data_IF_976472447631
#
_entry.id   IF_976472447631
#
_cell.length_a   1.000
_cell.length_b   1.000
_cell.length_c   1.000
_cell.angle_alpha   90.00
_cell.angle_beta   90.00
_cell.angle_gamma   90.00
#
_symmetry.space_group_name_H-M   'P 1'
#
loop_
_entity.id
_entity.type
_entity.pdbx_description
1 polymer ?
#
# COMPACT_ATOMS: atom_id res chain seq x y z
N UNK A 1 -22.78 -24.17 29.91
CA UNK A 1 -23.29 -22.81 28.98
C UNK A 1 -22.76 -22.52 29.06
N UNK A 2 -22.10 -21.98 27.84
CA UNK A 2 -21.07 -20.44 27.23
C UNK A 2 -20.44 -20.56 26.41
N UNK A 3 -21.03 -20.48 24.87
CA UNK A 3 -20.28 -20.91 23.50
C UNK A 3 -19.51 -19.38 23.32
N UNK A 4 -18.32 -19.56 23.16
CA UNK A 4 -17.50 -18.63 22.71
C UNK A 4 -17.12 -18.71 20.80
N UNK A 5 -17.74 -18.11 20.11
CA UNK A 5 -17.96 -18.33 18.50
C UNK A 5 -16.47 -17.49 17.80
N UNK A 6 -15.28 -18.78 18.17
CA UNK A 6 -13.99 -17.86 17.56
C UNK A 6 -14.28 -18.47 16.08
N UNK A 7 -14.71 -16.53 15.17
CA UNK A 7 -14.69 -17.10 13.98
C UNK A 7 -13.51 -17.37 13.01
N UNK A 8 -13.28 -17.82 12.48
CA UNK A 8 -11.99 -18.64 11.74
C UNK A 8 -11.68 -18.37 10.26
N UNK A 9 -11.04 -17.44 10.66
CA UNK A 9 -10.96 -16.83 9.02
C UNK A 9 -10.03 -18.02 8.07
N UNK A 10 -11.08 -18.64 7.48
CA UNK A 10 -10.78 -19.10 6.58
C UNK A 10 -10.16 -18.29 5.32
N UNK A 11 -8.10 -18.76 5.57
CA UNK A 11 -7.46 -18.77 4.37
C UNK A 11 -8.19 -19.26 3.18
N UNK A 12 -8.29 -17.98 2.27
CA UNK A 12 -8.07 -17.94 0.98
C UNK A 12 -7.43 -18.88 0.18
N UNK A 13 -6.64 -19.84 0.46
CA UNK A 13 -6.13 -20.95 0.15
C UNK A 13 -6.99 -21.27 -1.39
N UNK A 14 -6.84 -20.72 -2.56
CA UNK A 14 -7.65 -21.20 -3.93
C UNK A 14 -7.42 -22.38 -4.41
N UNK A 15 -7.79 -23.24 -4.46
CA UNK A 15 -7.76 -24.80 -4.79
C UNK A 15 -7.22 -24.26 -6.11
N UNK A 16 -7.07 -24.25 -7.11
CA UNK A 16 -6.72 -24.20 -8.47
C UNK A 16 -7.36 -25.62 -9.05
N UNK A 17 -8.59 -24.94 -9.75
CA UNK A 17 -8.78 -25.58 -10.77
C UNK A 17 -9.17 -24.86 -11.43
N UNK A 18 -8.01 -25.63 -12.56
CA UNK A 18 -8.22 -25.00 -14.01
C UNK A 18 -9.42 -24.99 -14.19
N UNK A 19 -10.24 -23.96 -14.57
CA UNK A 19 -11.14 -23.89 -15.11
C UNK A 19 -10.92 -23.93 -17.12
N UNK A 20 -10.43 -24.84 -17.41
CA UNK A 20 -10.38 -25.37 -18.88
C UNK A 20 -11.24 -26.14 -19.22
N UNK A 21 -12.59 -25.93 -19.18
CA UNK A 21 -13.23 -26.20 -19.53
C UNK A 21 -14.15 -25.33 -20.88
N UNK A 22 -12.74 -26.04 -21.64
CA UNK A 22 -13.26 -25.21 -23.43
C UNK A 22 -14.70 -26.08 -24.06
N UNK A 23 -15.34 -25.83 -23.81
CA UNK A 23 -16.60 -26.42 -24.14
C UNK A 23 -16.99 -25.70 -25.25
N UNK A 24 -16.80 -26.85 -26.43
CA UNK A 24 -16.77 -26.12 -28.01
C UNK A 24 -17.60 -25.88 -28.90
N UNK A 25 -18.04 -24.99 -28.32
CA UNK A 25 -19.33 -23.84 -28.71
C UNK A 25 -18.71 -23.25 -29.31
N UNK A 26 -19.19 -23.44 -30.83
CA UNK A 26 -18.44 -22.44 -31.88
C UNK A 26 -19.02 -20.49 -31.55
N UNK A 27 -18.13 -19.89 -31.13
CA UNK A 27 -18.28 -18.70 -30.98
C UNK A 27 -18.51 -18.05 -31.94
N UNK A 28 -19.59 -17.33 -31.75
CA UNK A 28 -19.95 -15.75 -32.76
C UNK A 28 -19.20 -14.90 -33.08
N UNK A 29 -18.27 -14.66 -34.45
CA UNK A 29 -17.72 -13.71 -34.83
C UNK A 29 -18.72 -12.24 -34.12
N UNK A 30 -18.27 -11.10 -33.37
CA UNK A 30 -18.34 -9.80 -33.22
C UNK A 30 -19.17 -9.20 -34.25
N UNK A 31 -18.45 -9.56 -35.24
CA UNK A 31 -18.98 -9.29 -36.91
C UNK A 31 -20.30 -9.75 -37.65
N UNK A 32 -20.98 -10.58 -36.58
CA UNK A 32 -22.19 -11.15 -36.98
C UNK A 32 -23.09 -11.05 -35.75
N UNK A 33 -22.93 -10.18 -34.46
CA UNK A 33 -23.93 -9.90 -33.70
C UNK A 33 -24.47 -8.69 -34.21
N UNK A 34 -26.20 -9.07 -34.13
CA UNK A 34 -26.96 -7.80 -34.48
C UNK A 34 -26.56 -6.63 -33.48
N UNK A 35 -27.57 -5.59 -33.65
CA UNK A 35 -27.50 -4.47 -32.93
C UNK A 35 -28.22 -4.69 -31.58
N UNK A 36 -29.02 -5.45 -31.78
CA UNK A 36 -29.42 -6.40 -30.38
C UNK A 36 -29.04 -7.08 -29.55
N UNK A 37 -27.95 -7.73 -30.40
CA UNK A 37 -26.84 -8.64 -29.32
C UNK A 37 -26.09 -7.35 -29.08
N UNK A 38 -25.19 -6.46 -29.45
CA UNK A 38 -24.38 -5.30 -29.28
C UNK A 38 -24.74 -4.92 -27.94
N UNK A 39 -26.07 -4.26 -27.87
CA UNK A 39 -26.89 -3.57 -27.10
C UNK A 39 -26.86 -4.27 -25.70
N UNK A 40 -26.96 -5.76 -25.54
CA UNK A 40 -27.06 -6.94 -24.47
C UNK A 40 -26.05 -6.99 -24.41
N UNK A 41 -24.77 -7.16 -24.60
CA UNK A 41 -23.37 -6.95 -24.28
C UNK A 41 -23.23 -5.23 -23.21
N UNK A 42 -23.47 -4.41 -24.09
CA UNK A 42 -23.49 -3.20 -23.20
C UNK A 42 -23.61 -3.02 -21.91
N UNK A 43 -25.42 -3.44 -22.04
CA UNK A 43 -25.85 -2.98 -20.92
C UNK A 43 -25.24 -4.22 -19.12
N UNK A 44 -24.87 -5.42 -20.22
CA UNK A 44 -23.99 -6.47 -19.30
C UNK A 44 -23.19 -6.04 -18.75
N UNK A 45 -21.97 -5.13 -19.47
CA UNK A 45 -21.15 -4.75 -19.07
C UNK A 45 -20.83 -3.71 -18.26
N UNK A 46 -21.95 -2.39 -18.13
CA UNK A 46 -22.36 -1.65 -17.66
C UNK A 46 -22.58 -1.84 -16.41
N UNK A 47 -24.03 -3.04 -16.66
CA UNK A 47 -24.28 -3.80 -15.26
C UNK A 47 -23.68 -4.08 -14.24
N UNK A 48 -22.49 -4.55 -14.69
CA UNK A 48 -21.15 -5.73 -13.91
C UNK A 48 -19.87 -4.66 -13.54
N UNK A 49 -19.94 -3.66 -14.24
CA UNK A 49 -19.28 -1.98 -13.57
C UNK A 49 -19.59 -1.19 -12.50
N UNK A 50 -21.10 -1.47 -12.82
CA UNK A 50 -21.89 -0.63 -11.21
C UNK A 50 -21.36 -1.62 -10.01
N UNK A 51 -21.79 -2.99 -10.44
CA UNK A 51 -21.56 -3.64 -9.28
C UNK A 51 -20.10 -4.09 -8.50
N UNK A 52 -18.96 -3.57 -9.46
CA UNK A 52 -17.84 -3.15 -8.54
C UNK A 52 -18.04 -2.53 -7.63
N UNK A 53 -18.78 -1.84 -6.90
CA UNK A 53 -18.84 -0.31 -6.49
C UNK A 53 -19.83 -1.17 -5.09
N UNK A 54 -20.18 -2.62 -5.75
CA UNK A 54 -21.38 -2.99 -4.23
C UNK A 54 -20.52 -3.20 -2.75
N UNK A 55 -21.37 -3.15 -1.86
CA UNK A 55 -20.75 -3.21 -0.54
C UNK A 55 -20.32 -4.72 -0.16
N UNK A 56 -21.00 -6.15 -0.89
CA UNK A 56 -20.76 -7.22 -0.60
C UNK A 56 -19.42 -7.37 -1.50
N UNK A 57 -18.37 -8.29 -1.05
CA UNK A 57 -17.15 -8.57 -1.53
C UNK A 57 -17.51 -9.96 -2.90
N UNK A 58 -18.09 -10.71 -2.20
CA UNK A 58 -18.50 -11.45 -3.22
C UNK A 58 -19.76 -11.05 -4.68
N UNK A 59 -20.01 -9.75 -4.57
CA UNK A 59 -20.90 -9.34 -5.36
C UNK A 59 -19.84 -8.44 -6.51
N UNK A 60 -18.73 -8.03 -5.63
CA UNK A 60 -17.90 -7.45 -6.27
C UNK A 60 -16.78 -8.17 -7.30
N UNK A 61 -16.20 -9.49 -6.39
CA UNK A 61 -15.63 -10.10 -7.37
C UNK A 61 -16.09 -11.08 -8.35
N UNK A 62 -17.64 -11.34 -8.58
CA UNK A 62 -18.12 -11.80 -9.00
C UNK A 62 -18.33 -11.15 -10.50
N UNK A 63 -18.52 -9.84 -9.95
CA UNK A 63 -18.37 -9.08 -11.38
C UNK A 63 -17.08 -8.67 -11.79
N UNK A 64 -15.84 -9.11 -11.41
CA UNK A 64 -14.88 -8.70 -11.67
C UNK A 64 -14.24 -10.13 -12.86
N UNK A 65 -14.98 -11.19 -11.74
CA UNK A 65 -14.67 -12.57 -12.87
C UNK A 65 -15.43 -12.28 -13.83
N UNK A 66 -16.74 -11.61 -14.10
CA UNK A 66 -17.85 -11.92 -15.35
C UNK A 66 -17.06 -10.70 -16.40
N UNK A 67 -16.56 -9.83 -15.80
CA UNK A 67 -15.92 -8.34 -16.78
C UNK A 67 -14.57 -9.12 -17.49
N UNK A 68 -13.62 -9.99 -17.03
CA UNK A 68 -12.74 -10.80 -17.00
C UNK A 68 -13.02 -11.84 -18.31
N UNK A 69 -14.31 -12.38 -18.05
CA UNK A 69 -14.78 -12.92 -19.07
C UNK A 69 -15.35 -12.60 -20.62
N UNK A 70 -16.19 -11.85 -20.43
CA UNK A 70 -16.68 -11.11 -21.28
C UNK A 70 -15.86 -9.97 -21.82
N UNK A 71 -14.69 -9.43 -21.34
CA UNK A 71 -13.81 -8.40 -22.30
C UNK A 71 -12.95 -9.38 -22.66
N UNK A 72 -12.59 -10.87 -22.51
CA UNK A 72 -11.75 -11.61 -23.39
C UNK A 72 -12.34 -11.75 -24.57
N UNK A 73 -13.38 -11.85 -24.77
CA UNK A 73 -14.13 -11.90 -26.10
C UNK A 73 -14.68 -11.18 -26.78
N UNK A 74 -14.57 -9.92 -26.51
CA UNK A 74 -14.65 -8.31 -26.85
C UNK A 74 -13.22 -8.15 -28.27
N UNK A 75 -13.28 -7.41 -28.94
CA UNK A 75 -12.74 -7.07 -30.41
C UNK A 75 -11.50 -6.18 -29.17
N UNK A 76 -10.14 -6.53 -29.90
CA UNK A 76 -9.48 -5.72 -28.88
C UNK A 76 -9.57 -4.20 -28.31
N UNK A 77 -10.19 -2.95 -29.20
CA UNK A 77 -10.57 -2.24 -29.23
C UNK A 77 -11.23 -1.34 -28.20
N UNK A 78 -12.36 -2.17 -27.86
CA UNK A 78 -13.39 -2.29 -26.60
C UNK A 78 -13.28 -2.63 -25.25
N UNK A 79 -12.46 -3.59 -26.09
CA UNK A 79 -11.14 -4.31 -24.19
C UNK A 79 -10.54 -3.01 -23.79
N UNK A 80 -10.17 -2.71 -24.58
CA UNK A 80 -9.09 -1.57 -24.19
C UNK A 80 -10.28 0.09 -23.86
N UNK A 81 -11.52 -0.27 -24.27
CA UNK A 81 -12.23 0.86 -23.30
C UNK A 81 -12.93 0.23 -22.54
N UNK A 82 -13.40 -1.02 -22.51
CA UNK A 82 -13.55 -1.58 -20.71
C UNK A 82 -12.35 -1.43 -19.79
N UNK A 83 -11.57 -1.57 -20.33
CA UNK A 83 -9.92 -1.09 -18.99
C UNK A 83 -10.15 0.08 -18.71
N UNK A 84 -10.33 1.01 -19.62
CA UNK A 84 -10.16 2.30 -19.24
C UNK A 84 -11.80 3.01 -18.75
N UNK A 85 -12.62 2.41 -18.74
CA UNK A 85 -13.63 2.50 -17.43
C UNK A 85 -13.06 1.97 -15.96
N UNK A 86 -12.69 0.71 -15.87
CA UNK A 86 -12.37 0.07 -14.69
C UNK A 86 -11.33 1.52 -14.03
N UNK A 87 -10.55 1.69 -15.10
CA UNK A 87 -9.80 2.50 -14.10
C UNK A 87 -10.21 3.66 -13.98
N UNK A 88 -11.06 4.91 -14.12
CA UNK A 88 -12.05 5.93 -13.77
C UNK A 88 -12.51 5.02 -12.54
N UNK A 89 -13.42 4.18 -12.43
CA UNK A 89 -14.24 4.13 -11.33
C UNK A 89 -13.54 4.43 -10.01
N UNK A 90 -12.10 4.25 -9.18
CA UNK A 90 -11.48 4.30 -8.26
C UNK A 90 -11.48 6.24 -8.07
N UNK A 91 -11.50 6.75 -9.29
CA UNK A 91 -11.34 8.46 -9.27
C UNK A 91 -12.17 9.06 -8.99
N UNK A 92 -12.99 8.49 -9.56
CA UNK A 92 -14.95 9.36 -8.97
C UNK A 92 -14.74 9.43 -7.36
N UNK A 93 -14.27 8.58 -6.63
CA UNK A 93 -14.49 9.13 -4.98
C UNK A 93 -13.50 8.46 -4.56
N UNK A 94 -11.96 8.82 -4.00
CA UNK A 94 -10.65 8.90 -3.75
C UNK A 94 -10.85 8.15 -1.85
N UNK A 95 -12.14 7.79 -1.43
CA UNK A 95 -12.57 7.44 -0.16
C UNK A 95 -12.86 6.47 0.02
N UNK A 96 -13.79 6.33 -1.05
CA UNK A 96 -14.71 4.85 -1.51
C UNK A 96 -14.15 3.34 -1.88
N UNK A 97 -13.36 3.18 -0.40
CA UNK A 97 -13.02 1.49 -0.40
C UNK A 97 -13.32 0.55 -1.52
N UNK A 98 -15.01 0.38 -1.58
CA UNK A 98 -15.80 -0.67 -1.93
C UNK A 98 -15.39 -0.23 -3.74
N UNK A 99 -15.25 0.62 -4.80
CA UNK A 99 -14.72 1.42 -5.39
C UNK A 99 -13.29 0.54 -5.67
N UNK A 100 -12.78 1.08 -4.82
CA UNK A 100 -11.25 1.04 -5.14
C UNK A 100 -11.10 -0.50 -5.30
N UNK A 101 -11.18 -1.41 -4.38
CA UNK A 101 -11.34 -2.84 -4.28
C UNK A 101 -12.06 -3.35 -5.60
N UNK A 102 -13.50 -3.49 -5.70
CA UNK A 102 -13.53 -4.11 -6.81
C UNK A 102 -12.97 -3.15 -8.16
N UNK A 103 -12.46 -2.01 -8.59
CA UNK A 103 -11.68 -1.97 -9.36
C UNK A 103 -10.51 -2.80 -9.13
N UNK A 104 -9.52 -3.13 -8.40
CA UNK A 104 -8.43 -3.47 -8.21
C UNK A 104 -8.56 -5.23 -8.69
N UNK A 105 -9.85 -5.67 -8.30
CA UNK A 105 -10.21 -7.28 -8.25
C UNK A 105 -10.43 -6.96 -9.66
N UNK A 106 -11.04 -6.42 -10.72
CA UNK A 106 -11.08 -6.36 -12.08
C UNK A 106 -10.08 -6.13 -12.87
N UNK A 107 -8.97 -5.34 -12.27
CA UNK A 107 -7.76 -4.39 -13.45
C UNK A 107 -7.48 -6.18 -12.92
N UNK A 108 -6.75 -6.47 -12.18
CA UNK A 108 -6.44 -8.32 -11.50
C UNK A 108 -6.61 -9.44 -12.56
N UNK A 109 -8.00 -9.60 -12.86
CA UNK A 109 -8.74 -10.51 -13.87
C UNK A 109 -8.67 -10.07 -14.95
N UNK A 110 -8.54 -8.72 -15.31
CA UNK A 110 -8.06 -8.56 -17.00
C UNK A 110 -6.50 -8.95 -16.80
N UNK A 111 -5.58 -8.26 -15.76
CA UNK A 111 -4.77 -8.50 -16.32
C UNK A 111 -3.64 -9.64 -16.54
N UNK A 112 -4.40 -10.58 -15.67
CA UNK A 112 -4.27 -12.22 -15.66
C UNK A 112 -4.24 -12.71 -16.92
N UNK A 113 -5.45 -12.50 -17.74
CA UNK A 113 -5.22 -12.58 -18.76
C UNK A 113 -4.94 -12.09 -20.22
N UNK A 114 -4.37 -11.20 -19.83
CA UNK A 114 -2.89 -10.48 -20.89
C UNK A 114 -4.09 -9.27 -21.22
N UNK A 115 -5.24 -9.08 -20.89
CA UNK A 115 -6.13 -7.74 -21.64
C UNK A 115 -6.09 -6.43 -21.44
N UNK A 116 -4.81 -6.25 -20.74
CA UNK A 116 -4.04 -4.67 -20.59
C UNK A 116 -3.10 -4.66 -21.85
N UNK A 117 -3.05 -4.48 -22.58
CA UNK A 117 -2.30 -4.87 -24.07
C UNK A 117 -1.47 -3.40 -23.63
N UNK A 118 0.03 -3.85 -23.73
CA UNK A 118 1.31 -2.88 -23.53
C UNK A 118 1.15 -1.79 -24.54
N UNK A 119 0.66 -2.19 -26.34
CA UNK A 119 0.99 -1.16 -27.01
C UNK A 119 -0.25 0.23 -26.93
N UNK A 120 -1.32 -0.64 -26.07
CA UNK A 120 -2.37 0.28 -25.64
C UNK A 120 -2.15 1.56 -24.56
N UNK A 121 -1.11 1.34 -24.10
CA UNK A 121 -0.28 2.57 -23.30
C UNK A 121 -1.20 2.55 -21.84
N UNK A 122 -2.14 1.88 -21.37
CA UNK A 122 -2.60 1.49 -20.34
C UNK A 122 -1.99 0.89 -18.89
N UNK A 123 -0.65 0.42 -19.33
CA UNK A 123 0.16 -0.09 -18.23
C UNK A 123 0.67 0.61 -16.94
N UNK A 124 0.72 1.76 -17.85
CA UNK A 124 1.09 3.20 -17.02
C UNK A 124 -0.29 3.33 -16.23
N UNK A 125 -1.42 3.82 -16.57
CA UNK A 125 -2.32 4.46 -15.78
C UNK A 125 -2.92 3.05 -14.75
N UNK A 126 -2.59 1.68 -15.63
CA UNK A 126 -2.46 0.61 -13.85
C UNK A 126 -1.80 0.51 -13.25
N UNK A 127 -0.46 0.88 -13.34
CA UNK A 127 0.52 1.05 -12.53
C UNK A 127 0.10 2.12 -11.69
N UNK A 128 -0.30 3.24 -12.11
CA UNK A 128 -0.44 4.64 -11.48
C UNK A 128 -1.83 4.63 -10.12
N UNK A 129 -2.78 3.68 -10.67
CA UNK A 129 -3.71 3.40 -9.83
C UNK A 129 -3.45 2.11 -8.71
N UNK A 130 -2.50 1.43 -9.49
CA UNK A 130 -2.41 0.43 -7.92
C UNK A 130 -1.03 0.79 -7.07
N UNK A 131 -0.33 1.37 -7.45
CA UNK A 131 0.34 2.82 -6.11
C UNK A 131 -0.39 3.04 -5.29
N UNK A 132 -1.73 3.99 -6.05
CA UNK A 132 -1.93 4.46 -5.04
C UNK A 132 -3.31 3.56 -4.34
N UNK A 133 -4.01 2.51 -5.06
CA UNK A 133 -4.67 1.27 -4.04
C UNK A 133 -3.61 0.95 -2.90
N UNK A 134 -2.40 0.62 -3.00
CA UNK A 134 -1.75 -0.13 -2.35
C UNK A 134 -1.33 0.85 -1.11
N UNK A 135 -1.62 2.51 -1.28
CA UNK A 135 -1.29 3.04 -0.29
C UNK A 135 -2.84 3.76 0.36
N UNK A 136 -4.35 3.00 0.02
CA UNK A 136 -5.25 2.99 0.34
C UNK A 136 -5.15 3.15 2.04
N UNK A 137 -5.65 4.00 2.71
CA UNK A 137 -5.77 4.35 3.74
C UNK A 137 -6.79 4.92 4.41
N UNK A 138 -8.29 5.04 4.64
CA UNK A 138 -8.93 5.34 4.97
C UNK A 138 -9.72 5.37 6.37
N UNK A 139 -9.93 6.21 7.43
CA UNK A 139 -10.65 6.15 8.82
C UNK A 139 -12.30 6.31 8.33
N UNK A 140 -12.53 5.17 8.97
CA UNK A 140 -14.03 5.59 8.92
C UNK A 140 -14.61 5.48 9.95
N UNK A 141 -14.98 6.16 11.01
CA UNK A 141 -15.41 6.64 12.42
C UNK A 141 -13.96 5.91 13.16
N UNK A 142 -13.89 4.33 13.87
CA UNK A 142 -13.02 3.90 14.73
C UNK A 142 -12.37 2.84 14.27
N UNK A 143 -12.31 2.46 12.98
CA UNK A 143 -12.14 1.16 11.76
C UNK A 143 -11.15 1.95 10.92
N UNK A 144 -9.86 1.28 10.65
CA UNK A 144 -9.32 1.46 9.64
C UNK A 144 -10.31 0.40 8.34
N UNK A 145 -10.74 0.83 7.08
CA UNK A 145 -10.77 0.87 6.18
C UNK A 145 -9.67 0.95 4.74
N UNK A 146 -10.07 -0.39 3.92
CA UNK A 146 -8.90 -0.46 2.65
C UNK A 146 -7.96 -1.50 2.70
N UNK A 147 -7.13 -2.33 4.11
CA UNK A 147 -6.89 -3.46 3.90
C UNK A 147 -7.23 -4.60 2.65
N UNK A 148 -8.66 -4.55 2.61
CA UNK A 148 -8.71 -5.30 1.27
C UNK A 148 -8.43 -5.07 -0.04
N UNK A 149 -8.55 -3.53 -0.13
CA UNK A 149 -8.38 -2.43 -1.37
C UNK A 149 -6.61 -2.74 -1.39
N UNK A 150 -5.48 -2.76 -0.39
CA UNK A 150 -4.11 -2.79 -0.46
C UNK A 150 -4.15 -4.21 -0.96
N UNK A 151 -4.56 -5.68 -0.01
CA UNK A 151 -4.76 -7.05 -0.57
C UNK A 151 -4.51 -7.05 -2.61
N UNK A 152 -5.98 -6.40 -2.46
CA UNK A 152 -6.02 -6.49 -4.17
C UNK A 152 -5.82 -5.58 -5.09
N UNK A 153 -4.82 -4.79 -4.61
CA UNK A 153 -3.77 -4.37 -5.53
C UNK A 153 -2.37 -4.87 -5.25
N UNK A 154 -2.49 -6.10 -3.92
CA UNK A 154 -1.06 -6.66 -4.18
C UNK A 154 -1.31 -7.66 -5.29
N UNK A 155 -2.68 -8.41 -5.65
CA UNK A 155 -3.42 -9.09 -6.38
C UNK A 155 -2.90 -8.36 -7.76
N UNK A 156 -2.87 -7.08 -7.95
CA UNK A 156 -2.94 -6.53 -9.70
C UNK A 156 -1.44 -7.28 -9.66
N UNK A 157 -0.19 -6.02 -8.54
CA UNK A 157 1.23 -6.54 -9.41
C UNK A 157 1.05 -7.95 -9.26
N UNK A 158 0.76 -8.73 -8.48
CA UNK A 158 0.57 -10.42 -8.45
C UNK A 158 0.50 -10.88 -10.16
N UNK A 159 -0.51 -10.35 -10.72
CA UNK A 159 -1.35 -11.16 -11.84
C UNK A 159 -0.69 -10.01 -13.32
N UNK A 160 0.22 -8.96 -12.85
CA UNK A 160 1.15 -8.12 -13.77
C UNK A 160 2.22 -9.15 -14.03
N UNK A 161 2.94 -9.03 -13.34
CA UNK A 161 4.12 -10.52 -13.20
C UNK A 161 4.49 -11.55 -13.77
N UNK A 162 3.02 -12.26 -13.49
CA UNK A 162 2.78 -13.50 -14.09
C UNK A 162 2.51 -13.29 -15.95
N UNK A 163 1.64 -12.50 -16.14
CA UNK A 163 0.89 -12.06 -17.24
C UNK A 163 1.85 -11.61 -18.38
N UNK A 164 2.54 -10.26 -18.58
CA UNK A 164 3.36 -9.64 -19.03
C UNK A 164 4.88 -10.02 -19.23
N UNK A 165 5.24 -10.18 -20.56
CA UNK A 165 6.78 -10.06 -20.98
C UNK A 165 7.31 -8.98 -20.40
N UNK A 166 8.55 -9.48 -19.81
CA UNK A 166 9.87 -8.84 -19.48
C UNK A 166 9.85 -7.46 -19.83
N UNK A 167 9.87 -7.23 -20.92
CA UNK A 167 10.27 -5.97 -21.93
C UNK A 167 8.92 -5.06 -21.56
N UNK A 168 7.99 -5.42 -21.20
CA UNK A 168 6.81 -4.54 -21.26
C UNK A 168 7.35 -3.67 -19.73
N UNK A 169 7.12 -4.40 -18.69
CA UNK A 169 6.67 -4.31 -17.44
C UNK A 169 8.09 -4.02 -16.61
N UNK A 170 9.50 -4.47 -17.22
CA UNK A 170 10.94 -4.15 -16.44
C UNK A 170 10.96 -2.73 -15.51
N UNK A 171 10.37 -1.83 -16.62
CA UNK A 171 10.67 -0.59 -16.12
C UNK A 171 9.92 0.01 -14.92
N UNK A 172 8.84 -1.06 -13.87
CA UNK A 172 8.08 -1.05 -13.20
C UNK A 172 8.95 -1.19 -11.77
N UNK A 173 9.70 -1.45 -12.11
CA UNK A 173 10.44 -2.42 -11.01
C UNK A 173 10.80 -1.47 -9.78
N UNK A 174 11.14 -0.54 -10.01
CA UNK A 174 11.75 0.66 -9.05
C UNK A 174 10.45 1.43 -8.18
N UNK A 175 9.20 1.98 -9.04
CA UNK A 175 7.94 2.35 -8.59
C UNK A 175 7.79 0.93 -7.81
N UNK A 176 7.56 0.15 -8.11
CA UNK A 176 6.70 -0.86 -7.20
C UNK A 176 7.43 -1.19 -5.88
N UNK A 177 8.89 -1.53 -6.07
CA UNK A 177 9.69 -1.48 -4.72
C UNK A 177 9.68 -0.25 -4.02
N UNK A 178 9.40 0.77 -4.66
CA UNK A 178 9.12 2.27 -3.72
C UNK A 178 7.67 2.09 -3.19
N UNK A 179 6.67 0.55 -3.68
CA UNK A 179 5.24 0.95 -3.05
C UNK A 179 5.01 -0.42 -1.85
N UNK A 180 5.64 -1.48 -2.33
CA UNK A 180 5.60 -3.07 -1.90
C UNK A 180 6.48 -3.04 -0.87
N UNK A 181 7.66 -2.45 -0.56
CA UNK A 181 8.57 -2.49 0.26
C UNK A 181 7.92 -1.70 1.32
N UNK A 182 7.66 -0.56 1.55
CA UNK A 182 7.06 -0.14 2.88
C UNK A 182 5.23 -0.52 3.05
N UNK A 183 4.72 -1.16 2.18
CA UNK A 183 3.90 -2.53 2.54
C UNK A 183 4.05 -3.52 3.46
N UNK A 184 4.87 -4.07 2.55
CA UNK A 184 5.48 -5.66 2.93
C UNK A 184 6.20 -5.04 4.72
N UNK A 185 6.49 -4.04 5.08
CA UNK A 185 7.56 -3.71 6.51
C UNK A 185 6.53 -3.02 7.11
N UNK A 186 5.53 -2.04 6.90
CA UNK A 186 4.85 -1.10 7.27
C UNK A 186 3.44 -0.65 7.43
N UNK A 187 2.70 -2.21 6.97
CA UNK A 187 1.36 -2.60 6.96
C UNK A 187 0.68 -3.32 8.17
N UNK A 188 -0.50 -2.28 8.68
CA UNK A 188 -0.88 -2.62 10.04
C UNK A 188 -1.24 -3.81 10.22
N UNK A 189 -2.15 -4.64 8.86
CA UNK A 189 -2.28 -6.07 8.81
C UNK A 189 -1.99 -6.98 8.20
N UNK A 190 -1.32 -8.25 9.32
CA UNK A 190 -0.38 -9.12 8.42
C UNK A 190 -0.53 -9.89 7.31
N UNK A 191 -1.72 -9.50 6.87
CA UNK A 191 -2.02 -10.93 5.24
C UNK A 191 -1.39 -9.46 4.10
N UNK A 192 -1.59 -7.90 4.11
CA UNK A 192 -1.30 -6.73 2.96
C UNK A 192 0.15 -7.19 3.56
N UNK A 193 1.17 -7.10 4.14
CA UNK A 193 2.48 -7.75 4.78
C UNK A 193 3.06 -8.63 3.68
N UNK A 194 1.98 -9.72 3.80
CA UNK A 194 2.63 -11.11 2.98
C UNK A 194 2.23 -10.94 1.42
N UNK A 195 1.07 -10.50 1.40
CA UNK A 195 0.53 -10.17 -0.05
C UNK A 195 1.89 -9.51 -0.72
N UNK A 196 2.33 -8.16 0.03
CA UNK A 196 3.02 -7.98 -0.73
C UNK A 196 4.50 -8.02 -0.57
N UNK A 197 4.88 -8.85 -0.01
CA UNK A 197 6.07 -9.74 -0.19
C UNK A 197 5.65 -10.94 -1.12
N UNK A 198 4.68 -11.29 -1.09
CA UNK A 198 4.28 -12.15 -2.05
C UNK A 198 4.24 -11.83 -4.31
N UNK A 199 3.73 -10.60 -4.37
CA UNK A 199 4.15 -9.76 -4.91
C UNK A 199 5.46 -9.10 -5.74
N UNK A 200 6.03 -8.98 -4.74
CA UNK A 200 7.39 -8.69 -5.27
C UNK A 200 8.24 -10.04 -5.52
N UNK A 201 8.34 -11.34 -4.74
CA UNK A 201 8.69 -12.39 -5.06
C UNK A 201 8.08 -12.91 -6.54
N UNK A 202 6.91 -12.61 -7.37
CA UNK A 202 6.50 -12.97 -8.41
C UNK A 202 7.54 -12.11 -9.21
N UNK A 203 7.68 -10.93 -9.34
CA UNK A 203 8.27 -9.93 -10.16
C UNK A 203 9.49 -10.56 -10.31
N UNK A 204 10.27 -10.70 -8.88
CA UNK A 204 11.34 -11.09 -9.00
C UNK A 204 11.78 -12.23 -9.57
N UNK A 205 10.84 -13.17 -9.29
CA UNK A 205 10.54 -14.78 -9.95
C UNK A 205 10.54 -14.77 -11.38
N UNK A 206 9.40 -14.32 -12.00
CA UNK A 206 8.88 -14.29 -13.58
C UNK A 206 10.08 -13.08 -14.11
N UNK A 207 10.04 -12.29 -14.04
CA UNK A 207 10.36 -10.84 -14.73
C UNK A 207 11.95 -10.53 -15.19
N UNK A 208 12.20 -10.77 -13.68
CA UNK A 208 13.64 -11.55 -13.83
C UNK A 208 14.41 -10.65 -12.58
N UNK A 209 15.60 -11.52 -11.64
CA UNK A 209 16.34 -10.68 -11.02
C UNK A 209 16.73 -9.53 -10.74
N UNK A 210 16.50 -9.05 -11.56
CA UNK A 210 17.29 -7.19 -11.68
C UNK A 210 16.05 -6.27 -11.85
N UNK A 211 14.81 -7.17 -11.72
CA UNK A 211 13.76 -5.87 -12.42
C UNK A 211 13.32 -4.87 -11.09
N UNK A 212 13.52 -5.78 -9.43
CA UNK A 212 13.03 -5.45 -8.07
C UNK A 212 14.60 -5.24 -7.86
N UNK A 213 15.08 -3.71 -7.47
CA UNK A 213 16.40 -3.62 -6.99
C UNK A 213 16.89 -4.36 -6.20
N UNK A 214 18.14 -4.96 -5.76
CA UNK A 214 18.46 -6.19 -4.81
C UNK A 214 17.46 -7.13 -4.69
N UNK A 215 16.60 -7.66 -5.52
CA UNK A 215 15.82 -8.17 -5.56
C UNK A 215 15.72 -9.89 -4.79
N UNK A 216 17.05 -10.38 -4.93
CA UNK A 216 17.58 -11.67 -4.55
C UNK A 216 17.81 -11.25 -2.89
N UNK A 217 18.36 -10.20 -2.42
CA UNK A 217 18.73 -10.20 -1.13
C UNK A 217 17.76 -9.60 -0.41
N UNK A 218 16.65 -9.36 -1.06
CA UNK A 218 15.36 -8.42 -0.46
C UNK A 218 14.39 -9.48 0.34
N UNK A 219 14.40 -10.93 -0.59
CA UNK A 219 12.93 -11.26 -0.44
C UNK A 219 13.58 -12.58 0.53
N UNK A 220 14.69 -13.12 1.42
CA UNK A 220 14.87 -13.46 2.24
C UNK A 220 14.58 -12.53 3.20
N UNK A 221 14.79 -11.73 3.51
CA UNK A 221 14.61 -10.59 4.78
C UNK A 221 12.96 -10.18 4.77
N UNK A 222 12.21 -10.67 3.69
CA UNK A 222 10.50 -10.53 3.40
C UNK A 222 9.69 -11.46 3.80
N UNK A 223 10.31 -12.28 4.27
CA UNK A 223 9.60 -13.87 3.84
C UNK A 223 7.97 -13.94 5.16
N UNK A 224 7.40 -15.11 4.39
CA UNK A 224 6.03 -14.99 5.58
C UNK A 224 5.83 -15.12 6.95
N UNK A 225 7.06 -15.73 7.34
CA UNK A 225 7.29 -15.68 8.87
C UNK A 225 7.64 -14.17 9.62
N UNK A 226 9.10 -13.93 9.15
CA UNK A 226 9.19 -12.22 9.52
C UNK A 226 8.68 -11.24 9.18
N UNK A 227 7.60 -11.47 8.11
CA UNK A 227 6.85 -10.45 8.58
C UNK A 227 5.47 -10.32 9.52
N UNK A 228 5.61 -11.76 10.04
CA UNK A 228 4.26 -12.17 10.79
C UNK A 228 4.59 -10.98 12.21
N UNK A 229 5.81 -10.80 12.53
CA UNK A 229 5.88 -9.57 13.62
C UNK A 229 5.88 -8.26 13.20
N UNK A 230 5.28 -7.45 13.79
CA UNK A 230 4.95 -6.09 13.35
C UNK A 230 6.01 -5.39 13.62
N UNK A 231 6.59 -5.70 15.01
CA UNK A 231 7.59 -4.71 15.82
C UNK A 231 8.97 -4.73 15.23
N UNK A 232 9.40 -6.17 14.86
CA UNK A 232 10.18 -6.91 14.28
C UNK A 232 9.79 -6.00 12.62
N UNK A 233 9.18 -6.12 12.01
CA UNK A 233 9.04 -5.76 10.84
C UNK A 233 9.42 -4.26 10.50
N UNK A 234 9.02 -3.14 11.66
CA UNK A 234 9.39 -1.70 11.73
C UNK A 234 10.61 -1.09 12.19
N UNK A 235 11.07 -2.16 13.29
CA UNK A 235 12.12 -1.95 14.34
C UNK A 235 13.50 -2.67 13.63
N UNK A 236 13.30 -4.13 12.95
CA UNK A 236 14.50 -4.81 12.64
C UNK A 236 14.93 -4.81 11.15
N UNK A 237 13.85 -5.42 10.22
CA UNK A 237 14.02 -5.35 9.31
C UNK A 237 13.64 -4.45 8.20
N UNK A 238 12.79 -3.00 8.56
CA UNK A 238 13.11 -1.68 7.88
C UNK A 238 14.56 -1.53 7.43
N UNK A 239 15.62 -1.35 8.60
CA UNK A 239 16.45 -1.19 8.76
C UNK A 239 18.05 -1.82 7.97
N UNK A 240 17.65 -3.21 7.90
CA UNK A 240 18.02 -4.31 7.28
C UNK A 240 18.03 -3.84 5.49
N UNK A 241 16.65 -3.97 5.36
CA UNK A 241 16.74 -3.45 3.83
C UNK A 241 16.92 -2.06 3.54
N UNK A 242 16.96 -1.18 4.36
CA UNK A 242 17.44 0.19 4.01
C UNK A 242 19.02 0.20 3.58
N UNK A 243 19.61 -0.68 4.01
CA UNK A 243 21.02 -0.51 4.12
C UNK A 243 21.43 -1.77 2.28
N UNK A 244 20.08 -2.35 2.02
CA UNK A 244 20.45 -2.62 0.67
C UNK A 244 20.57 -1.76 -0.50
N UNK A 245 19.77 -0.74 -0.34
CA UNK A 245 20.11 0.37 -1.18
C UNK A 245 19.63 1.85 -0.46
N UNK A 246 20.77 2.67 -0.11
CA UNK A 246 20.19 4.17 0.15
C UNK A 246 19.27 4.74 -0.82
N UNK A 247 19.62 4.95 -2.17
CA UNK A 247 19.12 5.61 -3.31
C UNK A 247 17.71 5.35 -3.51
N UNK A 248 17.38 3.81 -3.25
CA UNK A 248 15.53 3.44 -3.27
C UNK A 248 15.08 3.30 -1.75
N UNK A 249 15.78 2.26 -1.06
CA UNK A 249 14.45 1.76 -0.17
C UNK A 249 15.22 2.84 1.55
N UNK A 250 15.83 3.40 1.25
CA UNK A 250 16.15 4.30 2.80
C UNK A 250 15.02 5.48 2.45
N UNK A 251 15.39 6.19 0.96
CA UNK A 251 14.69 7.34 0.88
C UNK A 251 12.79 7.11 0.83
N UNK A 252 12.33 5.54 0.34
CA UNK A 252 11.03 5.46 0.48
C UNK A 252 11.05 4.92 1.85
N UNK A 253 11.50 4.27 2.72
CA UNK A 253 11.23 3.87 4.07
C UNK A 253 11.06 5.56 4.81
N UNK A 254 11.90 6.23 4.67
CA UNK A 254 11.69 7.36 5.72
C UNK A 254 10.22 8.25 5.02
N UNK A 255 10.01 8.38 3.94
CA UNK A 255 8.88 9.17 2.97
C UNK A 255 7.66 8.09 3.79
N UNK A 256 7.54 7.03 3.48
CA UNK A 256 5.89 6.07 4.07
C UNK A 256 5.89 6.63 5.37
N UNK A 257 7.53 6.62 6.38
CA UNK A 257 6.88 7.03 7.87
C UNK A 257 6.56 8.16 7.96
N UNK A 258 7.26 9.09 7.65
CA UNK A 258 6.87 10.67 7.50
C UNK A 258 5.76 10.95 6.96
N UNK A 259 5.67 10.42 6.02
CA UNK A 259 3.85 11.32 5.45
C UNK A 259 2.79 10.37 5.78
N UNK A 260 2.89 9.41 6.10
CA UNK A 260 1.64 8.31 6.43
C UNK A 260 1.66 8.19 7.81
N UNK A 261 2.61 6.91 7.97
CA UNK A 261 3.06 6.05 9.43
C UNK A 261 2.46 6.94 10.59
N UNK A 262 3.47 7.91 10.61
CA UNK A 262 3.68 9.08 11.89
C UNK A 262 1.84 10.07 12.23
N UNK A 263 1.61 10.21 11.10
CA UNK A 263 -0.06 10.44 11.15
C UNK A 263 -1.08 9.54 10.99
N UNK A 264 -0.93 8.51 11.20
CA UNK A 264 -1.73 7.25 11.24
C UNK A 264 -2.62 7.28 12.42
N UNK A 265 -4.28 7.10 12.46
CA UNK A 265 -5.01 7.26 13.07
C UNK A 265 -4.90 6.10 14.65
N UNK A 266 -4.23 4.75 14.62
CA UNK A 266 -3.86 4.06 15.87
C UNK A 266 -2.75 4.73 16.31
N UNK A 267 -2.79 4.76 17.45
CA UNK A 267 -1.65 5.16 18.12
C UNK A 267 -0.33 4.42 18.25
N UNK A 268 -0.56 2.89 18.16
CA UNK A 268 0.63 2.15 18.33
C UNK A 268 1.56 1.97 17.13
N UNK A 269 0.42 2.80 15.59
CA UNK A 269 1.06 2.33 14.39
C UNK A 269 1.71 3.92 14.19
N UNK A 270 1.65 4.74 15.12
CA UNK A 270 2.50 6.49 15.22
C UNK A 270 3.56 5.79 16.23
N UNK A 271 3.47 4.94 17.24
CA UNK A 271 4.66 5.31 17.97
C UNK A 271 6.07 3.81 17.33
N UNK A 272 5.61 3.17 16.56
CA UNK A 272 6.32 2.13 15.65
C UNK A 272 6.79 2.76 15.10
N UNK A 273 6.26 4.08 14.33
CA UNK A 273 6.79 4.91 13.01
C UNK A 273 8.12 5.74 13.63
N UNK A 274 7.60 6.18 14.53
CA UNK A 274 8.42 6.44 15.32
C UNK A 274 9.71 6.32 15.79
N UNK A 275 9.38 4.89 16.17
CA UNK A 275 10.90 4.56 16.90
C UNK A 275 11.59 4.10 15.63
N UNK A 276 11.02 3.40 14.63
CA UNK A 276 11.37 2.90 13.03
C UNK A 276 12.37 4.33 12.62
N UNK A 277 11.71 4.74 12.70
CA UNK A 277 11.80 6.68 11.81
C UNK A 277 13.69 6.94 12.45
N UNK A 278 13.76 6.73 14.07
CA UNK A 278 14.77 7.22 14.66
C UNK A 278 15.57 6.15 14.34
N UNK A 279 15.85 4.96 14.61
CA UNK A 279 16.42 4.13 13.92
C UNK A 279 17.14 3.98 12.06
N UNK A 280 16.45 4.51 11.20
CA UNK A 280 16.59 4.68 10.31
C UNK A 280 17.22 5.90 10.05
N UNK A 281 17.09 7.24 10.40
CA UNK A 281 18.27 8.12 10.46
C UNK A 281 19.29 8.40 10.81
N UNK A 282 19.50 7.65 12.66
CA UNK A 282 20.64 6.63 12.91
C UNK A 282 21.45 6.04 12.24
N UNK A 283 21.27 6.11 11.28
CA UNK A 283 22.08 4.95 9.62
C UNK A 283 22.12 6.16 8.70
N UNK A 284 21.38 7.44 8.52
CA UNK A 284 21.97 8.33 7.52
C UNK A 284 23.53 8.63 7.93
N UNK A 285 23.93 8.83 6.48
CA UNK A 285 25.16 9.31 6.82
C UNK A 285 24.93 11.60 6.28
N UNK A 286 24.14 11.72 5.55
CA UNK A 286 24.14 13.18 5.20
C UNK A 286 23.21 13.59 6.44
N UNK A 287 23.73 14.96 6.60
CA UNK A 287 22.95 16.04 7.45
C UNK A 287 21.86 16.49 6.94
N UNK A 288 21.72 16.47 6.15
CA UNK A 288 20.59 17.16 5.12
C UNK A 288 19.15 16.40 5.50
N UNK A 289 19.37 15.49 4.82
CA UNK A 289 18.28 14.23 5.27
C UNK A 289 17.54 14.44 6.59
N UNK A 290 18.59 14.52 7.83
CA UNK A 290 18.12 14.77 9.31
C UNK A 290 17.61 15.69 9.24
N UNK A 291 17.84 17.05 8.71
CA UNK A 291 17.31 18.18 9.18
C UNK A 291 16.20 18.35 8.16
N UNK A 292 15.99 18.26 7.42
CA UNK A 292 14.73 17.88 6.45
C UNK A 292 13.34 17.04 7.26
N UNK A 293 13.73 15.52 7.78
CA UNK A 293 12.99 15.05 8.42
C UNK A 293 12.41 15.87 9.71
N UNK A 294 13.71 16.40 10.53
CA UNK A 294 13.56 17.04 11.53
C UNK A 294 12.52 18.27 11.59
N UNK A 295 12.85 18.79 10.50
CA UNK A 295 12.13 20.01 10.48
C UNK A 295 10.54 19.78 9.83
N UNK A 296 10.62 19.03 9.19
CA UNK A 296 8.99 18.68 9.10
C UNK A 296 8.28 18.14 10.36
N UNK A 297 9.09 17.39 11.15
CA UNK A 297 7.91 16.98 12.19
C UNK A 297 8.15 18.04 13.35
N UNK A 298 9.05 19.07 13.38
CA UNK A 298 8.92 20.12 14.36
C UNK A 298 7.76 20.71 13.59
N UNK A 299 7.82 21.36 12.50
CA UNK A 299 6.59 21.60 11.90
C UNK A 299 5.18 21.48 12.46
N UNK A 300 5.16 19.92 11.76
CA UNK A 300 3.84 19.44 12.52
C UNK A 300 3.39 19.21 14.02
N UNK A 301 4.66 19.00 14.79
CA UNK A 301 4.61 19.23 16.20
C UNK A 301 4.08 20.45 16.99
N UNK A 302 4.39 22.15 16.27
CA UNK A 302 3.68 23.16 16.48
C UNK A 302 2.12 23.04 16.12
N UNK A 303 1.72 21.99 14.85
CA UNK A 303 0.55 22.38 14.89
C UNK A 303 -0.59 21.72 15.64
N UNK A 304 -1.30 21.97 16.54
CA UNK A 304 -2.64 21.06 17.20
C UNK A 304 -3.66 21.08 16.65
N UNK A 305 -3.76 21.11 15.58
CA UNK A 305 -5.34 21.36 15.26
C UNK A 305 -5.71 19.85 14.86
N UNK A 306 -4.52 18.86 14.48
CA UNK A 306 -4.71 17.61 14.54
C UNK A 306 -4.18 16.95 15.21
N UNK A 307 -4.82 16.27 16.27
CA UNK A 307 -4.25 15.24 17.66
C UNK A 307 -3.11 14.08 17.17
N UNK A 308 -3.70 13.30 16.07
CA UNK A 308 -2.98 12.43 15.50
C UNK A 308 -1.33 13.03 14.97
N UNK A 309 -1.83 14.10 14.15
CA UNK A 309 -0.48 14.29 13.35
C UNK A 309 0.07 15.18 14.54
N UNK A 310 -0.04 15.74 15.30
CA UNK A 310 0.87 16.37 16.46
C UNK A 310 1.55 15.10 17.81
N UNK A 311 0.66 13.92 17.97
CA UNK A 311 1.22 12.87 18.65
C UNK A 311 2.62 12.37 18.05
N UNK A 312 1.74 11.74 16.99
CA UNK A 312 2.87 11.29 15.89
C UNK A 312 4.33 12.29 15.37
N UNK A 313 4.31 13.26 15.37
CA UNK A 313 5.41 14.12 14.86
C UNK A 313 6.34 14.60 16.25
N UNK A 314 5.57 14.56 17.07
CA UNK A 314 6.19 14.94 18.89
C UNK A 314 7.41 13.47 19.10
N UNK A 315 6.37 12.22 18.79
CA UNK A 315 7.45 10.93 18.91
C UNK A 315 8.38 10.54 18.08
N UNK A 316 8.22 10.96 16.56
CA UNK A 316 8.78 10.84 15.56
C UNK A 316 10.36 11.40 16.14
N UNK A 317 9.82 12.95 15.89
CA UNK A 317 10.93 13.98 16.58
C UNK A 317 11.98 13.46 17.98
N UNK A 318 11.32 13.28 18.72
CA UNK A 318 12.11 12.64 19.72
C UNK A 318 12.71 11.43 19.44
N UNK A 319 12.51 10.40 18.85
CA UNK A 319 13.12 9.00 18.35
C UNK A 319 14.42 9.50 17.40
N UNK A 320 13.78 10.31 16.47
CA UNK A 320 15.17 10.77 15.69
C UNK A 320 16.35 11.67 16.04
N UNK A 321 15.57 12.96 17.43
CA UNK A 321 16.66 13.23 18.04
C UNK A 321 17.64 11.96 19.05
N UNK A 322 17.40 11.17 19.47
CA UNK A 322 17.71 10.21 20.33
C UNK A 322 18.32 9.42 19.37
N UNK A 323 18.59 9.33 18.12
CA UNK A 323 19.25 8.17 17.70
C UNK A 323 20.13 8.82 16.11
N UNK A 324 20.04 10.43 16.55
CA UNK A 324 21.03 10.64 15.51
C UNK A 324 21.87 11.80 16.68
N UNK A 325 21.89 11.81 18.06
CA UNK A 325 22.49 13.02 18.50
C UNK A 325 23.25 13.99 18.19
N UNK A 326 22.15 14.73 17.42
CA UNK A 326 22.41 15.98 16.52
C UNK A 326 22.51 17.08 17.02
N UNK A 327 23.70 17.93 17.00
CA UNK A 327 23.72 19.14 17.27
C UNK A 327 22.85 20.18 16.84
N UNK A 328 23.35 22.03 17.03
CA UNK A 328 23.02 22.88 16.35
C UNK A 328 21.61 22.91 15.81
N UNK A 329 21.07 23.47 14.23
CA UNK A 329 19.92 23.55 14.25
C UNK A 329 18.88 22.79 14.48
N UNK A 330 19.08 21.40 13.75
CA UNK A 330 18.26 20.09 14.80
C UNK A 330 17.75 20.26 16.10
N UNK A 331 19.00 20.64 17.00
CA UNK A 331 18.73 20.51 18.81
C UNK A 331 17.84 21.75 19.16
N UNK A 332 17.62 22.78 17.91
CA UNK A 332 17.18 24.19 18.40
C UNK A 332 15.68 23.65 18.27
N UNK A 333 15.24 23.36 16.93
CA UNK A 333 14.13 22.81 16.81
C UNK A 333 13.55 22.04 18.02
N UNK A 334 14.59 21.22 17.94
CA UNK A 334 13.82 20.15 19.19
C UNK A 334 13.35 20.78 20.53
N UNK A 335 14.44 21.73 21.16
CA UNK A 335 14.41 22.57 22.39
C UNK A 335 12.96 23.58 22.40
N UNK A 336 12.79 24.50 20.93
CA UNK A 336 11.68 25.11 20.90
C UNK A 336 10.43 24.03 21.06
N UNK A 337 10.25 22.66 20.69
CA UNK A 337 9.18 22.03 20.99
C UNK A 337 9.41 21.41 22.76
N UNK A 338 10.05 21.14 23.03
CA UNK A 338 10.51 21.11 24.65
C UNK A 338 9.56 22.80 25.38
N UNK A 339 9.95 23.29 24.79
CA UNK A 339 9.62 24.81 25.36
C UNK A 339 8.19 24.73 25.19
N UNK A 340 7.68 24.76 24.35
CA UNK A 340 6.43 24.82 23.90
C UNK A 340 5.19 23.81 24.61
N UNK A 341 5.83 22.67 24.79
CA UNK A 341 5.30 21.46 24.96
C UNK A 341 5.00 21.23 26.73
N UNK A 342 6.16 20.98 27.33
CA UNK A 342 6.56 20.63 28.18
C UNK A 342 6.11 21.41 29.31
N UNK A 343 6.47 23.18 29.21
CA UNK A 343 6.13 24.35 29.86
C UNK A 343 4.62 24.43 29.73
N UNK A 344 4.23 24.35 28.76
CA UNK A 344 2.82 25.07 28.61
C UNK A 344 1.71 23.86 29.05
N UNK A 345 2.04 22.45 28.50
CA UNK A 345 1.06 21.66 28.68
C UNK A 345 1.37 20.02 29.74
N UNK A 346 2.28 20.10 29.96
CA UNK A 346 3.26 19.08 30.98
C UNK A 346 2.79 19.67 32.82
N UNK A 347 3.39 20.46 32.96
CA UNK A 347 3.13 21.41 33.76
C UNK A 347 2.00 21.75 34.04
N UNK A 348 0.99 22.66 33.22
CA UNK A 348 -0.41 22.17 33.36
C UNK A 348 -1.17 21.03 33.30
N UNK A 349 -0.47 19.78 33.34
CA UNK A 349 -1.67 19.03 33.86
C UNK A 349 -1.92 18.76 32.35
N UNK A 350 -2.12 19.50 31.70
CA UNK A 350 -2.79 18.90 30.03
C UNK A 350 -2.26 18.04 28.99
N UNK A 351 -0.80 17.34 29.28
CA UNK A 351 -0.27 16.37 28.57
C UNK A 351 -0.97 15.02 28.84
N UNK A 352 -1.42 14.02 27.25
CA UNK A 352 -1.46 12.77 27.35
C UNK A 352 -0.24 12.22 28.06
N UNK A 353 -0.35 10.72 28.47
CA UNK A 353 0.74 9.82 28.62
C UNK A 353 1.91 9.33 27.49
N UNK A 354 1.33 9.84 25.96
CA UNK A 354 1.84 9.44 24.96
C UNK A 354 3.55 10.66 24.67
N UNK A 355 2.12 11.89 25.04
CA UNK A 355 3.27 13.41 25.05
C UNK A 355 3.99 13.47 26.08
N UNK A 356 4.31 12.85 26.94
CA UNK A 356 5.07 13.30 28.24
C UNK A 356 6.07 12.15 27.83
N UNK A 357 5.76 10.90 27.60
CA UNK A 357 6.78 9.86 26.85
C UNK A 357 8.06 10.19 26.26
N UNK A 358 7.25 11.27 25.16
CA UNK A 358 7.99 11.74 23.80
C UNK A 358 8.53 13.04 24.35
N UNK A 359 8.36 14.15 25.22
CA UNK A 359 8.63 14.93 25.36
C UNK A 359 9.84 15.09 26.35
N UNK A 360 9.97 13.70 27.42
CA UNK A 360 10.28 12.72 28.25
C UNK A 360 11.88 12.47 27.54
N UNK A 361 11.54 11.88 26.61
CA UNK A 361 12.70 11.67 25.64
C UNK A 361 13.74 12.79 25.00
N UNK A 362 12.85 13.89 24.05
CA UNK A 362 13.16 15.12 23.51
C UNK A 362 14.01 15.11 24.84
N UNK A 363 13.86 15.83 25.87
CA UNK A 363 14.56 16.24 27.00
C UNK A 363 15.75 15.12 27.79
N UNK A 364 15.74 13.97 27.60
CA UNK A 364 16.92 13.17 27.77
C UNK A 364 17.84 13.16 26.31
N UNK A 365 17.70 13.37 25.50
CA UNK A 365 18.25 13.54 24.25
C UNK A 365 18.86 14.48 24.33
N UNK A 366 18.71 16.12 24.56
CA UNK A 366 19.57 17.11 24.70
C UNK A 366 20.26 17.00 25.71
#
# INVERSE_FOLDING_TARGET
QSTTSSANVQSLGGSSRDDTADDGEECLSWSSLTTADVGYVEDSIDTLLHMLADHDTIVRWSAAKGLGRVTGRLPQVLAGEVCQAILVIPTESVRDEFRWHGSCLALAELARRGLVVPRDGLLNPLLQTTTKALRFDAQRGSASVGSQVRDAACYVCWAVARAYAAEDISSFGRTLAEVLVPAALFDREIGCRRAASAALQEFVGRVGKNVIPHGLELLPLLDFYTLADRRGSYCYLAPKVARLSAGIYLGALIEELVERKICHWDESIRELAGQSLGILCGTVSDDITIENVVGTLAARAKSKTDPQRYHGALHGLARTVMYTKTEGKVADAARDIIVTGYVNRVAKGNAKPGEILALSILVAAL
#
